data_IF_126277830628
#
_entry.id   IF_126277830628
#
_cell.length_a   1.000
_cell.length_b   1.000
_cell.length_c   1.000
_cell.angle_alpha   90.00
_cell.angle_beta   90.00
_cell.angle_gamma   90.00
#
_symmetry.space_group_name_H-M   'P 1'
#
loop_
_entity.id
_entity.type
_entity.pdbx_description
1 polymer ?
#
# COMPACT_ATOMS: atom_id res chain seq x y z
N UNK A 1 -24.90 1.34 5.54
CA UNK A 1 -24.13 0.55 5.51
C UNK A 1 -24.68 0.04 4.28
N UNK A 2 -24.04 0.17 3.23
CA UNK A 2 -24.25 -0.74 2.10
C UNK A 2 -23.13 -1.56 1.97
N UNK A 3 -23.22 -2.72 3.02
CA UNK A 3 -22.44 -3.79 3.06
C UNK A 3 -23.24 -4.34 1.41
N UNK A 4 -22.20 -4.32 0.12
CA UNK A 4 -22.66 -5.11 -0.83
C UNK A 4 -22.29 -6.79 -0.76
N UNK A 5 -23.43 -7.64 -0.37
CA UNK A 5 -23.41 -8.57 0.32
C UNK A 5 -22.57 -9.76 -0.67
N UNK A 6 -22.12 -9.35 -2.45
CA UNK A 6 -21.48 -10.52 -2.93
C UNK A 6 -20.40 -9.43 -2.86
N UNK A 7 -19.86 -8.69 -2.24
CA UNK A 7 -18.15 -8.48 -1.58
C UNK A 7 -17.56 -8.74 -0.93
N UNK A 8 -16.59 -9.49 -1.07
CA UNK A 8 -15.84 -10.24 0.09
C UNK A 8 -14.57 -9.55 0.07
N UNK A 9 -13.86 -8.78 1.45
CA UNK A 9 -13.06 -7.80 1.15
C UNK A 9 -11.60 -9.15 1.26
N UNK A 10 -10.93 -8.40 0.26
CA UNK A 10 -8.76 -9.19 0.43
C UNK A 10 -7.98 -8.54 1.02
N UNK A 11 -8.59 -6.96 0.95
CA UNK A 11 -7.51 -6.31 1.91
C UNK A 11 -8.20 -5.06 2.31
N UNK A 12 -7.05 -4.63 3.35
CA UNK A 12 -8.03 -3.63 4.60
C UNK A 12 -8.03 -2.52 4.19
N UNK A 13 -8.81 -1.56 4.16
CA UNK A 13 -8.75 -0.09 3.47
C UNK A 13 -7.50 0.72 3.91
N UNK A 14 -7.09 1.33 2.81
CA UNK A 14 -6.06 1.65 2.79
C UNK A 14 -5.98 3.04 2.60
N UNK A 15 -5.74 3.83 3.50
CA UNK A 15 -5.95 5.62 2.75
C UNK A 15 -5.22 5.77 1.95
N UNK A 16 -5.77 7.13 1.02
CA UNK A 16 -4.97 7.54 -0.06
C UNK A 16 -4.12 8.72 0.29
N UNK A 17 -3.40 8.62 0.49
CA UNK A 17 -2.47 9.73 0.57
C UNK A 17 -2.48 11.26 -0.03
N UNK A 18 -3.02 12.51 0.92
CA UNK A 18 -3.13 13.51 0.24
C UNK A 18 -4.93 13.55 0.40
N UNK A 19 -5.94 12.81 0.35
CA UNK A 19 -6.91 12.51 0.51
C UNK A 19 -7.75 11.75 1.41
N UNK A 20 -8.89 12.09 1.64
CA UNK A 20 -9.80 11.71 2.71
C UNK A 20 -10.68 9.93 1.85
N UNK A 21 -9.72 9.85 1.02
CA UNK A 21 -10.65 8.65 0.51
C UNK A 21 -9.72 7.11 1.20
N UNK A 22 -10.01 6.30 1.37
CA UNK A 22 -9.05 4.61 1.10
C UNK A 22 -10.00 3.44 0.55
N UNK A 23 -8.87 3.43 -0.39
CA UNK A 23 -9.09 1.88 -1.14
C UNK A 23 -9.10 0.81 -0.75
N UNK A 24 -9.98 -0.12 -1.17
CA UNK A 24 -9.40 -1.36 -0.27
C UNK A 24 -10.18 -2.43 -1.84
N UNK A 25 -9.71 -3.61 -1.61
CA UNK A 25 -9.58 -4.68 -3.00
C UNK A 25 -10.35 -5.87 -1.96
N UNK A 26 -11.39 -6.17 -2.90
CA UNK A 26 -12.09 -7.69 -2.48
C UNK A 26 -12.13 -8.20 -4.11
N UNK A 27 -13.19 -9.51 -3.53
CA UNK A 27 -13.85 -10.29 -4.80
C UNK A 27 -15.52 -10.11 -4.57
N UNK A 28 -15.89 -9.95 -6.09
CA UNK A 28 -17.57 -10.35 -6.21
C UNK A 28 -17.58 -11.51 -6.21
N UNK A 29 -18.81 -11.72 -5.03
CA UNK A 29 -18.90 -13.50 -5.31
C UNK A 29 -19.85 -13.58 -6.25
N UNK A 30 -20.48 -12.90 -6.77
CA UNK A 30 -21.47 -13.14 -7.80
C UNK A 30 -20.45 -13.63 -9.48
N UNK A 31 -19.47 -12.71 -9.58
CA UNK A 31 -18.92 -12.48 -10.79
C UNK A 31 -17.26 -13.01 -10.72
N UNK A 32 -17.19 -13.77 -9.79
CA UNK A 32 -15.52 -14.13 -8.86
C UNK A 32 -14.58 -12.60 -9.85
N UNK A 33 -14.98 -11.44 -9.90
CA UNK A 33 -13.99 -11.15 -10.41
C UNK A 33 -13.40 -9.90 -9.52
N UNK A 34 -12.39 -9.17 -9.53
CA UNK A 34 -11.97 -8.36 -8.19
C UNK A 34 -12.08 -7.24 -8.50
N UNK A 35 -13.05 -6.74 -7.29
CA UNK A 35 -13.29 -5.26 -7.26
C UNK A 35 -12.91 -4.46 -6.37
N UNK A 36 -12.51 -3.20 -6.70
CA UNK A 36 -11.80 -2.11 -5.93
C UNK A 36 -12.92 -1.49 -5.39
N UNK A 37 -13.20 -1.05 -4.00
CA UNK A 37 -14.09 0.44 -3.70
C UNK A 37 -13.07 1.27 -3.24
N UNK A 38 -13.74 2.78 -3.34
CA UNK A 38 -13.44 3.66 -2.96
C UNK A 38 -13.87 4.19 -1.33
N UNK A 39 -13.44 4.28 -0.12
CA UNK A 39 -14.69 4.54 0.97
C UNK A 39 -13.94 6.22 1.52
N UNK A 40 -14.98 6.94 1.44
CA UNK A 40 -14.78 8.33 2.00
C UNK A 40 -15.61 8.27 3.11
N UNK A 41 -14.76 8.21 4.36
CA UNK A 41 -15.42 8.55 5.50
C UNK A 41 -16.20 6.93 6.06
N UNK A 42 -17.40 6.92 6.15
CA UNK A 42 -18.38 5.79 6.21
C UNK A 42 -19.03 5.38 4.89
N UNK A 43 -18.78 6.09 3.90
CA UNK A 43 -19.87 5.91 2.45
C UNK A 43 -19.00 5.41 1.67
N UNK A 44 -19.00 4.65 0.91
CA UNK A 44 -18.55 3.70 -0.36
C UNK A 44 -19.04 4.97 -1.90
N UNK A 45 -17.94 5.28 -2.33
CA UNK A 45 -18.05 6.63 -3.48
C UNK A 45 -18.12 6.02 -4.33
N UNK A 46 -17.53 4.87 -4.73
CA UNK A 46 -17.12 4.41 -6.09
C UNK A 46 -16.84 2.97 -5.89
N UNK A 47 -16.93 1.80 -6.99
CA UNK A 47 -16.72 0.47 -7.33
C UNK A 47 -16.99 0.29 -8.58
N UNK A 48 -15.77 -0.49 -8.82
CA UNK A 48 -15.19 -0.65 -10.45
C UNK A 48 -14.93 -2.73 -10.04
N UNK A 49 -15.53 -2.91 -11.08
CA UNK A 49 -14.99 -4.88 -11.41
C UNK A 49 -14.06 -5.01 -12.30
N UNK A 50 -12.99 -5.66 -12.04
CA UNK A 50 -12.04 -6.31 -13.10
C UNK A 50 -11.71 -7.22 -13.23
N UNK A 51 -11.73 -7.86 -14.86
CA UNK A 51 -10.72 -9.27 -14.39
C UNK A 51 -9.50 -9.79 -14.49
N UNK A 52 -8.44 -9.40 -14.09
CA UNK A 52 -7.31 -9.39 -13.49
C UNK A 52 -6.77 -8.21 -12.56
N UNK A 53 -5.88 -8.30 -11.55
CA UNK A 53 -5.40 -8.05 -10.52
C UNK A 53 -4.63 -7.06 -11.01
N UNK A 54 -5.21 -5.61 -12.08
CA UNK A 54 -4.15 -5.13 -12.34
C UNK A 54 -3.69 -3.72 -12.04
N UNK A 55 -2.30 -3.40 -11.13
CA UNK A 55 -2.50 -2.05 -10.16
C UNK A 55 -2.72 -0.70 -11.17
N UNK A 56 -2.31 -1.09 -12.47
CA UNK A 56 -2.44 0.33 -13.64
C UNK A 56 -3.71 0.89 -13.42
N UNK A 57 -4.77 -0.48 -14.26
CA UNK A 57 -6.74 0.30 -14.35
C UNK A 57 -7.01 0.27 -12.99
N UNK A 58 -6.39 0.11 -12.03
CA UNK A 58 -6.90 0.36 -10.32
C UNK A 58 -6.34 1.63 -10.45
N UNK A 59 -5.14 2.21 -10.42
CA UNK A 59 -4.54 3.25 -10.27
C UNK A 59 -5.66 4.44 -11.42
N UNK A 60 -5.69 4.13 -12.65
CA UNK A 60 -6.77 4.81 -13.25
C UNK A 60 -8.24 5.06 -13.01
N UNK A 61 -8.46 4.09 -12.35
CA UNK A 61 -10.19 4.26 -11.88
C UNK A 61 -9.93 4.87 -10.44
N UNK A 62 -9.12 4.90 -9.55
CA UNK A 62 -8.92 5.74 -8.23
C UNK A 62 -8.67 7.56 -8.67
N UNK A 63 -7.57 7.76 -9.87
CA UNK A 63 -7.39 8.91 -10.52
C UNK A 63 -8.73 9.45 -11.25
N UNK A 64 -9.59 8.68 -11.57
CA UNK A 64 -10.84 9.19 -12.21
C UNK A 64 -11.76 9.43 -11.34
N UNK A 65 -12.22 8.76 -10.32
CA UNK A 65 -13.35 8.59 -9.12
C UNK A 65 -12.59 9.93 -8.01
N UNK A 66 -11.26 10.20 -7.76
CA UNK A 66 -11.10 10.90 -6.89
C UNK A 66 -11.13 12.52 -7.49
N UNK A 67 -11.32 12.65 -8.84
CA UNK A 67 -10.99 13.96 -9.51
C UNK A 67 -10.24 15.21 -8.91
N UNK A 68 -9.19 14.62 -8.00
CA UNK A 68 -7.90 15.94 -7.03
C UNK A 68 -7.00 15.85 -7.82
N UNK A 69 -6.15 17.18 -8.19
CA UNK A 69 -5.85 17.24 -9.51
C UNK A 69 -4.18 17.18 -8.87
N UNK A 70 -4.01 16.95 -7.40
CA UNK A 70 -2.75 17.18 -6.95
C UNK A 70 -2.61 15.46 -5.86
N UNK A 71 -3.11 14.26 -6.58
CA UNK A 71 -2.43 13.20 -6.01
C UNK A 71 -0.83 12.93 -6.58
N UNK A 72 -0.12 12.51 -5.78
CA UNK A 72 1.08 11.84 -6.64
C UNK A 72 1.06 10.39 -6.73
N UNK A 73 1.27 9.88 -8.03
CA UNK A 73 0.39 8.67 -8.68
C UNK A 73 1.29 7.43 -7.94
N UNK A 74 2.55 8.15 -7.60
CA UNK A 74 3.86 7.34 -6.73
C UNK A 74 3.51 6.76 -5.37
N UNK A 75 2.93 7.54 -4.82
CA UNK A 75 2.30 7.27 -3.68
C UNK A 75 0.91 6.19 -3.87
N UNK A 76 -0.19 6.26 -5.11
CA UNK A 76 -1.56 5.77 -4.91
C UNK A 76 -0.59 4.67 -5.55
N UNK A 77 0.47 3.91 -6.43
CA UNK A 77 0.94 3.05 -6.34
C UNK A 77 1.55 1.77 -6.06
N UNK A 78 2.24 2.63 -4.71
CA UNK A 78 2.64 2.00 -3.49
C UNK A 78 1.70 1.54 -2.87
N UNK A 79 0.36 2.43 -2.88
CA UNK A 79 -0.77 1.78 -1.68
C UNK A 79 -1.40 0.55 -2.49
N UNK A 80 -1.69 0.58 -3.95
CA UNK A 80 -1.87 -0.35 -4.66
C UNK A 80 -1.26 -1.64 -4.78
N UNK A 81 0.14 -1.14 -4.48
CA UNK A 81 0.58 -2.73 -4.18
C UNK A 81 0.61 -3.56 -3.02
N UNK A 82 0.49 -2.79 -2.15
CA UNK A 82 0.25 -3.42 -1.12
C UNK A 82 -0.99 -3.80 -0.75
N UNK A 83 -2.31 -3.25 -1.19
CA UNK A 83 -3.18 -3.65 -1.80
C UNK A 83 -3.49 -5.25 -2.42
N UNK A 84 -2.72 -5.26 -3.32
CA UNK A 84 -2.58 -6.27 -4.55
C UNK A 84 -1.62 -7.63 -3.88
N UNK A 85 -1.11 -6.98 -2.96
CA UNK A 85 -0.26 -8.14 -1.96
C UNK A 85 -0.76 -8.83 -1.10
N UNK A 86 -1.93 -7.79 -0.29
CA UNK A 86 -2.45 -8.10 0.38
C UNK A 86 -3.98 -8.65 -0.33
N UNK A 87 -4.56 -8.76 -1.00
CA UNK A 87 -5.16 -9.17 -1.85
C UNK A 87 -4.54 -10.80 -2.23
N UNK A 88 -3.51 -11.19 -2.56
CA UNK A 88 -2.77 -12.41 -3.30
C UNK A 88 -2.73 -13.29 -1.68
N UNK A 89 -2.56 -12.55 -0.20
CA UNK A 89 -3.13 -13.41 0.86
C UNK A 89 -4.18 -14.11 0.73
N UNK A 90 -4.88 -13.84 0.36
CA UNK A 90 -6.58 -14.39 0.58
C UNK A 90 -7.59 -13.10 1.07
N UNK A 91 -8.60 -13.93 1.30
CA UNK A 91 -9.73 -13.50 2.07
C UNK A 91 -9.62 -12.90 3.48
N UNK A 92 -9.40 -11.27 3.62
CA UNK A 92 -9.97 -11.16 5.09
C UNK A 92 -10.36 -11.79 6.28
N UNK A 93 -10.99 -12.84 5.96
CA UNK A 93 -11.88 -13.48 6.82
C UNK A 93 -11.16 -14.88 7.47
N UNK A 94 -9.75 -15.06 7.11
CA UNK A 94 -8.90 -16.04 7.84
C UNK A 94 -8.50 -15.40 9.58
N UNK A 95 -9.60 -15.23 10.10
CA UNK A 95 -8.78 -15.23 11.78
C UNK A 95 -8.94 -16.09 12.24
N UNK A 96 -8.52 -17.61 12.16
CA UNK A 96 -8.98 -18.80 13.32
C UNK A 96 -8.69 -18.17 14.47
N UNK A 97 -10.58 -17.89 15.17
CA UNK A 97 -10.37 -17.96 16.73
C UNK A 97 -9.10 -18.49 17.37
N UNK A 98 -9.02 -17.51 18.27
CA UNK A 98 -7.73 -17.86 18.51
C UNK A 98 -8.36 -19.07 20.23
N UNK A 99 -7.76 -19.72 20.57
CA UNK A 99 -8.25 -20.97 21.27
C UNK A 99 -8.39 -20.61 22.19
N UNK A 100 -9.98 -20.37 23.27
CA UNK A 100 -10.00 -19.72 24.47
C UNK A 100 -8.70 -19.22 25.65
N UNK A 101 -9.24 -18.42 26.43
CA UNK A 101 -8.02 -18.63 26.94
C UNK A 101 -8.47 -19.32 28.29
N UNK A 102 -7.39 -20.13 29.27
CA UNK A 102 -7.36 -20.91 30.16
C UNK A 102 -8.03 -19.84 31.34
N UNK A 103 -9.21 -20.46 32.33
CA UNK A 103 -9.45 -19.72 33.86
C UNK A 103 -8.13 -19.24 34.15
N UNK A 104 -8.85 -18.54 34.55
CA UNK A 104 -8.11 -17.45 35.43
C UNK A 104 -7.87 -18.20 37.26
N UNK A 105 -7.07 -18.52 37.94
CA UNK A 105 -7.14 -18.20 39.29
C UNK A 105 -6.97 -16.94 40.20
N UNK A 106 -7.77 -17.00 40.83
CA UNK A 106 -8.03 -16.33 41.63
C UNK A 106 -7.39 -15.73 43.16
N UNK A 107 -6.65 -14.77 43.45
CA UNK A 107 -6.68 -14.26 45.11
C UNK A 107 -5.74 -12.91 45.08
N UNK A 108 -6.20 -11.73 45.25
CA UNK A 108 -6.99 -11.38 46.55
C UNK A 108 -5.42 -10.46 47.09
N UNK A 109 -5.61 -9.86 47.63
CA UNK A 109 -4.64 -8.87 48.81
C UNK A 109 -3.63 -7.60 48.70
N UNK A 110 -4.02 -6.48 48.52
CA UNK A 110 -2.98 -5.02 48.67
C UNK A 110 -2.71 -5.69 50.56
N UNK A 111 -1.65 -4.44 50.97
CA UNK A 111 -1.25 -3.33 50.58
C UNK A 111 0.38 -3.11 51.23
N UNK A 112 1.05 -1.56 51.01
CA UNK A 112 1.66 -1.12 52.09
C UNK A 112 2.72 -0.88 51.30
N UNK A 113 2.93 0.57 50.68
CA UNK A 113 4.24 1.53 51.39
C UNK A 113 5.95 0.84 51.37
N UNK A 114 6.56 1.78 50.79
CA UNK A 114 8.13 2.16 51.00
C UNK A 114 8.43 2.89 50.62
N UNK A 115 9.32 4.57 50.33
CA UNK A 115 9.86 5.33 49.78
C UNK A 115 11.09 5.19 49.72
N UNK A 116 11.78 5.92 48.24
CA UNK A 116 13.55 6.03 48.26
C UNK A 116 13.07 6.88 46.85
N UNK A 117 13.57 7.91 46.75
CA UNK A 117 15.01 8.73 46.74
C UNK A 117 15.42 8.88 45.82
N UNK A 118 15.67 10.49 45.22
CA UNK A 118 16.68 10.62 43.82
C UNK A 118 17.14 9.60 42.90
N UNK A 119 17.50 10.10 41.78
CA UNK A 119 18.76 10.41 40.99
C UNK A 119 18.37 11.10 39.59
N UNK A 120 18.43 12.05 39.16
CA UNK A 120 18.62 12.96 38.08
C UNK A 120 20.69 13.02 37.12
N UNK A 121 20.59 12.19 36.22
CA UNK A 121 21.69 12.27 35.25
C UNK A 121 21.67 13.20 34.32
N UNK A 122 22.08 14.37 34.45
CA UNK A 122 22.81 14.96 33.31
C UNK A 122 22.75 14.79 32.10
N UNK A 123 22.78 15.67 30.72
CA UNK A 123 22.99 16.33 29.28
C UNK A 123 24.76 15.16 29.10
N UNK A 124 23.99 14.34 27.84
CA UNK A 124 25.26 14.55 26.81
C UNK A 124 24.55 14.78 25.47
N UNK A 125 24.98 15.13 24.85
CA UNK A 125 24.32 15.19 23.19
C UNK A 125 24.87 14.05 22.31
N UNK A 126 23.79 13.77 21.42
CA UNK A 126 24.32 12.57 20.27
C UNK A 126 25.62 13.11 19.36
N UNK A 127 26.14 12.40 18.99
CA UNK A 127 27.26 12.70 18.17
C UNK A 127 26.77 11.82 16.91
N UNK A 128 27.19 12.54 15.52
CA UNK A 128 26.78 12.39 14.64
C UNK A 128 26.68 10.80 14.04
N UNK A 129 25.36 10.17 14.04
CA UNK A 129 25.95 9.30 12.87
C UNK A 129 25.95 9.14 11.47
N UNK A 130 27.45 8.46 11.86
CA UNK A 130 28.07 7.89 10.55
C UNK A 130 26.94 6.74 9.71
N UNK A 131 26.77 7.78 8.36
CA UNK A 131 25.81 6.56 7.52
C UNK A 131 26.86 6.66 6.87
N UNK A 132 27.43 5.07 7.02
CA UNK A 132 28.51 3.90 5.98
C UNK A 132 27.38 3.72 4.90
N UNK A 133 27.71 4.54 3.90
CA UNK A 133 27.46 3.97 2.50
C UNK A 133 27.42 2.42 2.55
N UNK A 134 26.52 1.56 2.44
CA UNK A 134 26.25 0.18 2.34
C UNK A 134 25.02 -0.17 0.90
N UNK A 135 25.69 -0.84 0.38
CA UNK A 135 24.94 -1.35 -0.98
C UNK A 135 23.84 -0.83 -1.91
N UNK A 136 23.82 -0.27 -3.14
CA UNK A 136 23.48 -0.52 -4.01
C UNK A 136 22.69 -1.63 -4.30
N UNK A 137 21.10 -1.92 -4.05
CA UNK A 137 20.40 -2.93 -3.77
C UNK A 137 19.77 -3.26 -5.46
N UNK A 138 19.05 -4.35 -5.37
CA UNK A 138 18.81 -5.16 -6.47
C UNK A 138 17.95 -4.27 -7.04
N UNK A 139 17.48 -3.53 -6.58
CA UNK A 139 16.50 -2.34 -6.89
C UNK A 139 17.53 -1.06 -7.87
N UNK A 140 18.27 -0.86 -7.77
CA UNK A 140 19.28 -0.14 -8.32
C UNK A 140 19.87 -0.38 -9.81
N UNK A 141 19.85 -1.91 -9.83
CA UNK A 141 20.08 -2.25 -10.99
C UNK A 141 19.21 -2.82 -12.20
N UNK A 142 17.92 -2.61 -11.16
CA UNK A 142 16.68 -2.71 -12.25
C UNK A 142 16.36 -1.09 -12.84
N UNK A 143 16.59 -0.52 -12.13
CA UNK A 143 16.53 1.47 -12.73
C UNK A 143 17.36 1.51 -13.67
N UNK A 144 18.43 0.83 -13.69
CA UNK A 144 19.76 1.37 -14.95
C UNK A 144 19.50 0.27 -15.50
N UNK A 145 19.15 -1.08 -15.76
CA UNK A 145 18.41 -1.48 -16.80
C UNK A 145 17.70 -1.16 -17.76
N UNK A 146 16.28 -0.60 -16.76
CA UNK A 146 15.09 0.21 -17.49
C UNK A 146 15.90 1.77 -18.12
N UNK A 147 16.73 2.06 -17.49
CA UNK A 147 17.12 3.16 -18.10
C UNK A 147 17.98 2.94 -19.53
N UNK A 148 18.82 2.25 -19.50
CA UNK A 148 19.24 1.82 -21.04
C UNK A 148 18.50 1.33 -22.12
N UNK A 149 17.28 0.49 -21.35
CA UNK A 149 16.27 -0.26 -22.52
C UNK A 149 15.67 1.35 -22.54
N UNK A 150 15.21 2.51 -22.10
CA UNK A 150 14.53 3.57 -22.53
C UNK A 150 15.80 4.05 -23.54
N UNK A 151 16.81 4.42 -23.20
CA UNK A 151 18.16 5.18 -24.31
C UNK A 151 17.97 4.30 -25.78
N UNK A 152 18.17 3.13 -25.38
CA UNK A 152 17.85 2.21 -26.81
C UNK A 152 16.54 2.44 -27.60
N UNK A 153 15.65 2.14 -27.16
CA UNK A 153 14.63 2.47 -27.99
C UNK A 153 14.08 4.03 -28.30
N UNK A 154 14.68 4.97 -28.07
CA UNK A 154 14.86 6.61 -28.23
C UNK A 154 15.91 6.60 -29.35
N UNK A 155 17.13 5.93 -29.00
CA UNK A 155 17.99 5.79 -30.51
C UNK A 155 17.26 4.63 -31.53
N UNK A 156 16.47 3.87 -31.34
CA UNK A 156 15.81 3.08 -32.29
C UNK A 156 14.64 3.88 -33.13
N UNK A 157 14.05 5.23 -32.26
CA UNK A 157 13.26 5.84 -32.82
C UNK A 157 13.62 6.90 -34.03
N UNK A 158 14.86 7.61 -33.24
CA UNK A 158 15.83 8.57 -33.97
C UNK A 158 16.06 8.24 -35.32
N UNK A 159 16.85 7.26 -35.08
CA UNK A 159 17.40 6.03 -36.44
C UNK A 159 16.06 5.67 -37.43
N UNK A 160 15.05 5.92 -36.96
CA UNK A 160 13.94 5.30 -37.75
C UNK A 160 13.06 6.90 -38.94
N UNK A 161 13.55 7.97 -37.74
CA UNK A 161 13.30 9.20 -38.18
C UNK A 161 13.94 9.62 -39.08
N UNK A 162 15.64 9.94 -38.77
CA UNK A 162 16.44 9.58 -39.69
C UNK A 162 16.00 9.36 -41.21
N UNK A 163 16.08 7.96 -41.20
CA UNK A 163 15.77 7.33 -42.38
C UNK A 163 13.83 7.69 -42.95
N UNK A 164 13.22 8.23 -42.46
CA UNK A 164 12.21 8.64 -43.21
C UNK A 164 12.48 9.87 -43.66
N UNK A 165 13.11 10.74 -43.10
CA UNK A 165 13.82 12.29 -43.81
C UNK A 165 14.26 11.99 -44.87
N UNK A 166 15.42 10.83 -44.74
CA UNK A 166 16.00 10.31 -45.82
C UNK A 166 15.24 10.00 -47.12
N UNK A 167 14.33 9.47 -46.88
CA UNK A 167 13.02 9.23 -48.20
C UNK A 167 12.21 9.46 -48.72
N UNK A 168 12.80 11.00 -48.21
CA UNK A 168 12.14 12.75 -48.74
C UNK A 168 12.79 12.90 -49.95
#
# INVERSE_FOLDING_TARGET
>A
MMDDPDYTPYSSPIPIAGTSYSAQIGKSKASNKWKIRLIKGRNVTGSEEFDELNGNLMIAFIMRETAIPMLNPYKISQNIKMLIKQAERGPLTEKPLPPSPPPMPTTTTTPAARASEYDVPKRTAPAPISISSAGKGPLQDAINQLSEIVSMLQQTIQLLQDALRASQ
#
